data_IF_037295460086
#
_entry.id   IF_037295460086
#
_cell.length_a   1.000
_cell.length_b   1.000
_cell.length_c   1.000
_cell.angle_alpha   90.00
_cell.angle_beta   90.00
_cell.angle_gamma   90.00
#
_symmetry.space_group_name_H-M   'P 1'
#
loop_
_entity.id
_entity.type
_entity.pdbx_description
1 polymer ?
#
# COMPACT_ATOMS: atom_id res chain seq x y z
N UNK A 1 29.48 -13.05 13.08
CA UNK A 1 27.77 -13.37 12.87
C UNK A 1 26.90 -12.21 12.08
N UNK A 2 26.84 -12.33 10.76
CA UNK A 2 26.24 -11.41 9.93
C UNK A 2 25.08 -10.76 10.16
N UNK A 3 25.48 -9.15 10.38
CA UNK A 3 24.50 -8.31 10.65
C UNK A 3 23.66 -8.61 8.68
N UNK A 4 23.50 -8.85 8.20
CA UNK A 4 22.77 -8.82 7.05
C UNK A 4 21.20 -9.61 7.33
N UNK A 5 20.96 -10.13 7.89
CA UNK A 5 19.74 -11.35 8.29
C UNK A 5 18.81 -9.98 8.95
N UNK A 6 18.62 -9.39 9.35
CA UNK A 6 17.19 -8.48 10.12
C UNK A 6 16.48 -7.45 8.75
N UNK A 7 15.70 -7.89 8.25
CA UNK A 7 14.77 -7.47 7.51
C UNK A 7 13.32 -7.48 8.02
N UNK A 8 12.67 -6.37 8.11
CA UNK A 8 11.07 -6.61 8.19
C UNK A 8 10.62 -6.43 7.33
N UNK A 9 9.73 -7.09 7.00
CA UNK A 9 8.73 -7.34 5.72
C UNK A 9 7.50 -6.55 5.83
N UNK A 10 6.98 -4.91 5.46
CA UNK A 10 5.87 -4.68 5.82
C UNK A 10 5.06 -5.27 4.56
N UNK A 11 3.99 -5.48 5.04
CA UNK A 11 3.05 -6.34 4.00
C UNK A 11 2.03 -5.19 4.23
N UNK A 12 1.92 -4.84 2.49
CA UNK A 12 0.42 -3.55 2.41
C UNK A 12 -0.32 -4.50 1.61
N UNK A 13 -1.27 -3.32 1.22
CA UNK A 13 -2.39 -3.59 0.86
C UNK A 13 -3.15 -2.21 -0.39
N UNK A 14 -3.46 -2.50 -1.79
CA UNK A 14 -3.85 -1.77 -2.41
C UNK A 14 -5.24 -0.99 -1.97
N UNK A 15 -5.13 0.20 -1.41
CA UNK A 15 -6.41 0.88 -1.09
C UNK A 15 -7.60 0.53 -2.59
N UNK A 16 -8.75 0.95 -2.15
CA UNK A 16 -9.69 1.07 -3.23
C UNK A 16 -9.48 1.68 -4.19
N UNK A 17 -8.80 3.17 -3.98
CA UNK A 17 -8.43 3.75 -5.03
C UNK A 17 -7.12 3.94 -6.21
N UNK A 18 -6.40 2.55 -5.54
CA UNK A 18 -5.39 2.12 -6.31
C UNK A 18 -5.89 1.26 -7.00
N UNK A 19 -6.68 0.52 -6.80
CA UNK A 19 -7.75 -0.99 -7.29
C UNK A 19 -8.30 -0.15 -8.43
N UNK A 20 -9.50 0.81 -8.15
CA UNK A 20 -9.78 1.51 -9.15
C UNK A 20 -8.56 1.85 -10.57
N UNK A 21 -7.61 2.90 -9.94
CA UNK A 21 -6.63 3.48 -11.09
C UNK A 21 -6.01 2.15 -11.66
N UNK A 22 -6.02 0.67 -11.01
CA UNK A 22 -5.31 0.18 -11.99
C UNK A 22 -6.20 -0.47 -12.91
N UNK A 23 -7.88 -0.71 -13.06
CA UNK A 23 -8.37 -0.76 -13.88
C UNK A 23 -9.27 -0.03 -14.93
N UNK A 24 -9.09 1.54 -14.25
CA UNK A 24 -9.45 2.72 -15.30
C UNK A 24 -8.22 3.39 -16.01
N UNK A 25 -7.04 2.75 -15.47
CA UNK A 25 -5.93 3.40 -15.88
C UNK A 25 -5.38 4.87 -15.33
N UNK A 26 -6.41 5.90 -15.11
CA UNK A 26 -6.09 7.07 -14.73
C UNK A 26 -7.28 7.43 -12.87
N UNK A 27 -6.47 8.57 -12.27
CA UNK A 27 -7.15 8.96 -11.76
C UNK A 27 -8.87 9.69 -11.72
N UNK A 28 -8.61 10.39 -12.58
CA UNK A 28 -9.96 11.03 -13.24
C UNK A 28 -10.64 10.12 -14.14
N UNK A 29 -10.24 8.92 -14.68
CA UNK A 29 -11.44 8.17 -14.96
C UNK A 29 -11.94 7.23 -13.71
N UNK A 30 -11.08 6.95 -12.75
CA UNK A 30 -12.02 6.63 -11.62
C UNK A 30 -12.71 7.54 -10.67
N UNK A 31 -12.23 8.98 -10.35
CA UNK A 31 -13.28 9.74 -10.36
C UNK A 31 -14.64 9.59 -10.57
N UNK A 32 -14.45 10.02 -12.16
CA UNK A 32 -15.65 9.63 -13.30
C UNK A 32 -16.69 8.49 -13.14
N UNK A 33 -16.31 7.21 -12.83
CA UNK A 33 -16.67 6.04 -12.50
C UNK A 33 -18.00 6.31 -10.82
N UNK A 34 -16.95 6.61 -10.12
CA UNK A 34 -17.39 6.72 -8.44
C UNK A 34 -18.75 7.57 -8.82
N UNK A 35 -17.88 8.95 -9.46
CA UNK A 35 -19.56 9.95 -9.77
C UNK A 35 -20.60 9.43 -10.11
N UNK A 36 -20.16 8.83 -11.01
CA UNK A 36 -21.66 8.05 -11.70
C UNK A 36 -22.38 7.03 -11.27
N UNK A 37 -21.38 6.42 -10.02
CA UNK A 37 -22.41 5.12 -9.23
C UNK A 37 -22.87 5.84 -7.87
N UNK A 38 -23.03 7.64 -8.10
CA UNK A 38 -23.86 8.03 -7.24
C UNK A 38 -22.85 8.19 -5.66
N UNK A 39 -21.76 7.67 -5.82
CA UNK A 39 -20.89 7.94 -4.66
C UNK A 39 -19.65 8.95 -4.58
N UNK A 40 -19.34 9.40 -3.64
CA UNK A 40 -18.66 10.44 -3.03
C UNK A 40 -16.81 9.88 -2.90
N UNK A 41 -16.44 10.67 -4.31
CA UNK A 41 -14.86 9.95 -4.16
C UNK A 41 -14.03 10.72 -2.96
N UNK A 42 -14.69 11.79 -2.41
CA UNK A 42 -13.30 12.28 -1.47
C UNK A 42 -13.21 11.38 -0.39
N UNK A 43 -14.30 10.28 -0.19
CA UNK A 43 -14.00 9.16 0.80
C UNK A 43 -12.91 8.11 0.03
N UNK A 44 -12.80 8.37 -0.99
CA UNK A 44 -11.68 7.29 -1.56
C UNK A 44 -10.44 8.41 -1.67
N UNK A 45 -10.43 9.37 -1.42
CA UNK A 45 -8.98 10.14 -1.53
C UNK A 45 -8.66 10.39 0.17
N UNK A 46 -9.42 10.23 0.57
CA UNK A 46 -9.22 10.17 2.33
C UNK A 46 -8.57 8.72 2.96
N UNK A 47 -9.22 7.81 2.67
CA UNK A 47 -8.79 6.72 3.08
C UNK A 47 -7.81 6.21 2.15
N UNK A 48 -7.37 6.96 0.83
CA UNK A 48 -6.13 6.38 0.43
C UNK A 48 -5.18 7.27 1.14
N UNK A 49 -5.33 8.74 1.55
CA UNK A 49 -4.61 9.34 1.98
C UNK A 49 -3.75 8.78 3.67
N UNK A 50 -5.13 8.18 4.50
CA UNK A 50 -5.15 7.91 5.83
C UNK A 50 -4.02 6.68 5.24
N UNK A 51 -4.73 6.17 4.99
CA UNK A 51 -3.21 4.47 4.50
C UNK A 51 -1.95 4.65 3.91
N UNK A 52 -2.00 5.95 3.16
CA UNK A 52 -0.13 6.19 2.83
C UNK A 52 0.43 7.00 3.98
N UNK A 53 -0.11 7.57 4.75
CA UNK A 53 0.21 8.20 6.09
C UNK A 53 0.71 7.07 7.18
N UNK A 54 -0.22 6.43 7.28
CA UNK A 54 -0.28 5.33 8.14
C UNK A 54 1.07 4.38 7.61
N UNK A 55 1.37 3.82 6.18
CA UNK A 55 2.01 3.43 6.02
C UNK A 55 3.41 4.08 6.23
N UNK A 56 3.93 5.59 6.04
CA UNK A 56 5.08 5.87 5.89
C UNK A 56 5.38 5.84 7.54
N UNK A 57 4.41 6.40 8.00
CA UNK A 57 4.75 6.41 9.59
C UNK A 57 5.36 4.88 10.29
N UNK A 58 4.28 3.60 9.65
CA UNK A 58 5.23 2.71 10.02
C UNK A 58 6.75 2.28 9.81
N UNK A 59 6.83 2.53 8.14
CA UNK A 59 8.12 2.22 7.54
C UNK A 59 9.06 2.80 8.15
N UNK A 60 8.59 4.62 8.86
CA UNK A 60 9.89 5.40 9.61
C UNK A 60 10.13 5.23 10.80
N UNK A 61 8.94 4.19 11.26
CA UNK A 61 9.63 3.75 12.50
C UNK A 61 10.30 2.27 13.27
N UNK A 62 9.85 1.56 11.62
CA UNK A 62 10.30 0.58 11.66
C UNK A 62 11.75 0.22 11.28
N UNK A 63 12.53 1.04 9.99
CA UNK A 63 13.38 1.50 9.84
C UNK A 63 14.70 1.63 10.60
N UNK A 64 13.80 1.93 11.95
CA UNK A 64 15.03 2.55 13.15
C UNK A 64 15.85 0.84 13.49
N UNK A 65 14.84 -0.19 13.28
CA UNK A 65 15.50 -1.52 13.36
C UNK A 65 16.42 -2.29 12.92
N UNK A 66 15.36 -2.01 11.64
CA UNK A 66 15.98 -3.01 10.79
C UNK A 66 15.33 -2.57 9.20
N UNK A 67 16.43 -3.21 8.16
CA UNK A 67 15.79 -2.57 6.54
C UNK A 67 14.35 -2.86 6.72
N UNK A 68 13.18 -1.60 6.24
CA UNK A 68 12.21 -2.65 5.84
C UNK A 68 12.36 -2.49 4.37
N UNK A 69 10.99 -3.65 3.81
CA UNK A 69 10.89 -3.77 2.54
C UNK A 69 9.20 -4.02 2.61
N UNK A 70 9.07 -3.43 1.89
CA UNK A 70 7.37 -3.39 1.40
C UNK A 70 6.83 -4.33 0.41
N UNK A 71 6.11 -5.22 0.80
CA UNK A 71 5.39 -6.44 0.14
C UNK A 71 4.05 -6.67 -0.20
N UNK A 72 3.35 -6.39 -1.81
CA UNK A 72 1.80 -6.23 -1.61
C UNK A 72 1.54 -7.91 -1.24
N UNK A 73 0.54 -7.53 -0.54
CA UNK A 73 0.01 -9.11 0.43
C UNK A 73 -0.46 -10.42 -0.84
N UNK A 74 -0.41 -10.02 -2.10
CA UNK A 74 -1.04 -10.61 -3.20
C UNK A 74 0.71 -11.29 -3.75
N UNK A 75 1.68 -10.68 -3.20
CA UNK A 75 3.28 -11.11 -3.32
C UNK A 75 3.20 -12.78 -1.80
N UNK A 76 3.05 -12.24 -1.46
CA UNK A 76 3.32 -13.05 0.39
C UNK A 76 3.03 -14.57 -0.44
N UNK A 77 2.54 -15.14 -0.98
CA UNK A 77 2.45 -16.60 -0.78
C UNK A 77 3.67 -16.95 -1.86
N UNK A 78 4.10 -16.29 -2.49
CA UNK A 78 5.09 -16.50 -3.15
C UNK A 78 6.42 -16.06 -3.35
N UNK A 79 6.18 -15.02 -1.89
CA UNK A 79 7.79 -14.73 -1.22
C UNK A 79 8.36 -15.30 0.08
N UNK A 80 9.61 -15.64 -0.90
CA UNK A 80 10.88 -16.81 0.35
C UNK A 80 10.84 -15.70 1.16
N UNK A 81 10.96 -15.87 2.49
CA UNK A 81 11.53 -15.14 3.43
C UNK A 81 12.59 -15.64 3.95
N UNK A 82 13.83 -15.43 3.65
CA UNK A 82 15.48 -15.90 3.51
C UNK A 82 15.32 -16.08 5.26
N UNK A 83 16.31 -17.24 5.42
CA UNK A 83 16.47 -17.47 7.35
C UNK A 83 17.77 -16.47 7.80
#
# INVERSE_FOLDING_TARGET
MDSLQQRIILVTRRTRLEDLVARLNTVEQARFYVEHMGADFSDYEREHANYRQALATAESQLSRFARVQALERDLVPNFLFPP
#
